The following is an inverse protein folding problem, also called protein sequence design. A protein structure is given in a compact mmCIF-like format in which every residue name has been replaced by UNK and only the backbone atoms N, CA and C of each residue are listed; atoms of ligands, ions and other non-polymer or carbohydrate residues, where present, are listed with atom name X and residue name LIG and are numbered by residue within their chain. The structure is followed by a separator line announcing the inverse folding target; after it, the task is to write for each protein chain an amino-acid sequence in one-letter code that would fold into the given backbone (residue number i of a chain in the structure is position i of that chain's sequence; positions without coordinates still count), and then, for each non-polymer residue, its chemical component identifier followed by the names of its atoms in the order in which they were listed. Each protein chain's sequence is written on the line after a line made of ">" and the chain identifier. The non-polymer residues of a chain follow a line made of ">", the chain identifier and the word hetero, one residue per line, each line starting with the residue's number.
data_IF_687454454858
#
_entry.id   IF_687454454858
#
_cell.length_a   1.000
_cell.length_b   1.000
_cell.length_c   1.000
_cell.angle_alpha   90.00
_cell.angle_beta   90.00
_cell.angle_gamma   90.00
#
_symmetry.space_group_name_H-M   'P 1'
#
loop_
_entity.id
_entity.type
_entity.pdbx_description
1 polymer ?
#
# COMPACT_ATOMS: atom_id res chain seq x y z
N UNK A 1 0.86 38.29 -7.60
CA UNK A 1 -0.39 38.66 -6.19
C UNK A 1 -1.76 38.00 -6.85
N UNK A 2 -1.84 38.06 -5.05
CA UNK A 2 -1.81 38.00 -3.88
C UNK A 2 -1.94 36.61 -2.62
N UNK A 3 -0.97 36.87 -1.82
CA UNK A 3 -1.05 35.67 -0.74
C UNK A 3 -2.00 35.82 0.37
N UNK A 4 -2.03 35.03 1.09
CA UNK A 4 -2.47 35.60 2.48
C UNK A 4 -4.09 35.11 3.08
N UNK A 5 -4.36 33.73 3.59
CA UNK A 5 -4.89 33.50 4.91
C UNK A 5 -3.93 33.40 6.15
N UNK A 6 -4.36 33.90 7.04
CA UNK A 6 -3.41 34.14 8.22
C UNK A 6 -3.46 33.04 8.96
N UNK A 7 -2.51 32.16 9.52
CA UNK A 7 -2.39 31.08 10.82
C UNK A 7 -3.13 31.79 12.25
N UNK A 8 -3.66 30.95 13.20
CA UNK A 8 -3.35 30.48 14.51
C UNK A 8 -4.63 30.27 14.77
N UNK A 9 -3.91 28.74 16.36
CA UNK A 9 -4.54 29.16 17.57
C UNK A 9 -6.04 28.27 17.68
N UNK A 10 -5.14 26.55 18.16
CA UNK A 10 -5.53 26.00 19.37
C UNK A 10 -4.99 24.75 19.32
N UNK A 11 -3.72 24.78 20.37
CA UNK A 11 -3.62 23.24 20.51
C UNK A 11 -4.27 23.20 21.83
N UNK A 12 -5.17 21.84 21.12
CA UNK A 12 -6.13 20.60 22.01
C UNK A 12 -6.07 19.26 21.51
N UNK A 13 -5.04 18.56 22.08
CA UNK A 13 -4.78 17.37 22.51
C UNK A 13 -6.24 16.20 21.88
N UNK A 14 -7.22 16.02 21.25
CA UNK A 14 -8.24 15.01 21.25
C UNK A 14 -7.09 13.68 20.65
N UNK A 15 -7.07 13.32 21.90
CA UNK A 15 -6.48 11.86 21.95
C UNK A 15 -7.70 10.91 21.25
N UNK A 16 -7.31 9.64 20.55
CA UNK A 16 -8.08 8.81 20.02
C UNK A 16 -8.72 9.58 18.72
N UNK A 17 -7.45 8.92 17.15
CA UNK A 17 -7.88 8.13 16.25
C UNK A 17 -7.67 7.62 15.92
N UNK A 18 -8.46 6.51 16.42
CA UNK A 18 -8.52 4.57 16.23
C UNK A 18 -7.53 4.43 14.89
N UNK A 19 -6.17 3.98 15.23
CA UNK A 19 -5.52 3.22 14.10
C UNK A 19 -6.41 2.93 13.06
N UNK A 20 -5.98 3.63 11.53
CA UNK A 20 -6.55 3.15 10.37
C UNK A 20 -5.97 1.62 10.17
N UNK A 21 -6.24 0.57 11.22
CA UNK A 21 -6.70 -0.75 10.66
C UNK A 21 -7.80 -0.67 9.50
N UNK A 22 -7.12 -0.19 8.68
CA UNK A 22 -7.56 -1.37 7.28
C UNK A 22 -7.04 -2.48 7.00
N UNK A 23 -7.89 -3.43 8.17
CA UNK A 23 -8.51 -4.58 8.11
C UNK A 23 -9.33 -4.96 7.11
N UNK A 24 -8.59 -5.08 5.60
CA UNK A 24 -9.51 -5.42 4.59
C UNK A 24 -9.68 -6.88 5.01
N UNK A 25 -10.94 -6.98 5.52
CA UNK A 25 -11.57 -8.42 5.61
C UNK A 25 -12.18 -8.33 4.20
N UNK A 26 -11.10 -8.69 3.41
CA UNK A 26 -11.38 -9.40 1.99
C UNK A 26 -10.73 -11.09 2.16
N UNK A 27 -11.82 -12.06 2.30
CA UNK A 27 -11.71 -12.82 2.67
C UNK A 27 -11.08 -14.10 3.53
N UNK A 28 -12.24 -14.43 4.22
CA UNK A 28 -12.42 -15.85 4.99
C UNK A 28 -13.15 -16.36 3.84
N UNK A 29 -13.96 -15.90 2.63
CA UNK A 29 -15.76 -15.98 2.20
C UNK A 29 -15.16 -16.66 0.74
N UNK A 30 -14.15 -16.65 0.02
CA UNK A 30 -13.85 -17.35 -0.96
C UNK A 30 -12.90 -18.64 -1.10
N UNK A 31 -12.95 -19.41 -1.70
CA UNK A 31 -12.49 -20.51 -1.86
C UNK A 31 -10.97 -19.91 -2.50
N UNK A 32 -10.35 -21.10 -1.63
CA UNK A 32 -8.29 -20.90 -2.57
C UNK A 32 -8.45 -20.93 -3.92
N UNK A 33 -9.41 -21.80 -4.62
CA UNK A 33 -9.43 -21.44 -6.05
C UNK A 33 -9.71 -20.39 -6.36
N UNK A 34 -10.28 -19.72 -6.01
CA UNK A 34 -11.04 -18.23 -6.51
C UNK A 34 -9.97 -17.32 -6.05
N UNK A 35 -9.56 -17.28 -4.93
CA UNK A 35 -8.30 -16.96 -4.17
C UNK A 35 -7.03 -16.80 -5.53
N UNK A 36 -6.58 -17.96 -5.70
CA UNK A 36 -5.43 -18.28 -7.07
C UNK A 36 -5.69 -17.33 -8.21
N UNK A 37 -6.93 -17.40 -8.33
CA UNK A 37 -7.63 -17.23 -10.01
C UNK A 37 -7.49 -15.63 -10.34
N UNK A 38 -8.07 -14.84 -9.48
CA UNK A 38 -7.66 -13.59 -8.90
C UNK A 38 -6.59 -12.66 -8.91
N UNK A 39 -5.76 -13.37 -7.67
CA UNK A 39 -4.20 -13.48 -8.06
C UNK A 39 -3.29 -13.59 -8.94
N UNK A 40 -3.43 -14.60 -9.94
CA UNK A 40 -3.09 -14.78 -11.37
C UNK A 40 -3.73 -13.17 -11.97
N UNK A 41 -5.10 -13.27 -12.07
CA UNK A 41 -5.32 -12.18 -12.74
C UNK A 41 -5.21 -11.09 -12.71
N UNK A 42 -4.27 -10.42 -11.25
CA UNK A 42 -3.65 -9.24 -10.98
C UNK A 42 -2.20 -9.42 -11.25
N UNK A 43 -1.22 -10.58 -10.91
CA UNK A 43 0.01 -10.67 -11.21
C UNK A 43 -0.19 -12.18 -11.93
N UNK A 44 -0.02 -12.03 -13.28
CA UNK A 44 0.28 -13.21 -14.39
C UNK A 44 1.54 -13.59 -14.06
N UNK A 45 2.46 -13.25 -13.92
CA UNK A 45 4.18 -13.93 -13.16
C UNK A 45 3.75 -14.73 -11.93
N UNK A 46 2.78 -15.09 -11.34
CA UNK A 46 2.66 -15.64 -10.50
C UNK A 46 1.57 -17.26 -10.79
N UNK A 47 2.67 -18.19 -10.46
CA UNK A 47 1.81 -19.20 -11.69
C UNK A 47 0.47 -20.33 -10.38
N UNK A 48 0.04 -20.58 -10.51
CA UNK A 48 -1.22 -21.35 -10.05
C UNK A 48 -0.38 -22.36 -8.98
N UNK A 49 0.15 -23.47 -9.74
CA UNK A 49 0.96 -24.35 -8.60
C UNK A 49 1.99 -23.61 -7.22
N UNK A 50 2.49 -22.34 -7.37
CA UNK A 50 3.28 -21.34 -7.16
C UNK A 50 2.19 -21.28 -5.71
N UNK A 51 1.11 -20.96 -6.21
CA UNK A 51 -0.01 -20.30 -5.20
C UNK A 51 -0.78 -21.34 -4.44
N UNK A 52 -0.51 -22.22 -4.78
CA UNK A 52 -1.76 -23.65 -4.28
C UNK A 52 -0.78 -24.13 -2.94
N UNK A 53 0.78 -23.58 -2.87
CA UNK A 53 1.98 -23.98 -1.77
C UNK A 53 1.22 -22.97 -0.35
N UNK A 54 0.18 -22.14 -0.68
CA UNK A 54 -0.06 -21.23 0.43
C UNK A 54 -1.31 -21.54 1.01
N UNK A 55 -1.62 -20.77 2.25
CA UNK A 55 -2.72 -21.54 2.97
C UNK A 55 -3.99 -19.92 2.24
N UNK A 56 -5.26 -20.29 2.45
CA UNK A 56 -6.09 -19.08 1.79
C UNK A 56 -6.27 -17.71 2.83
N UNK A 57 -5.49 -18.25 4.19
CA UNK A 57 -5.48 -16.63 4.77
C UNK A 57 -4.18 -16.26 4.37
N UNK A 58 -3.34 -16.65 3.86
CA UNK A 58 -2.15 -16.20 3.46
C UNK A 58 -2.45 -15.24 1.95
N UNK A 59 -2.94 -16.24 1.11
CA UNK A 59 -3.34 -15.82 -0.06
C UNK A 59 -4.70 -14.21 -0.34
N UNK A 60 -5.64 -14.43 0.89
CA UNK A 60 -6.22 -13.16 1.29
C UNK A 60 -5.77 -12.04 1.40
N UNK A 61 -4.29 -12.03 2.41
CA UNK A 61 -3.53 -11.26 2.80
C UNK A 61 -2.67 -10.54 1.54
N UNK A 62 -2.51 -11.49 0.28
CA UNK A 62 -1.30 -11.41 -0.67
C UNK A 62 -2.32 -10.80 -1.60
N UNK A 63 -3.67 -11.03 -1.65
CA UNK A 63 -4.80 -10.48 -2.65
C UNK A 63 -4.92 -9.25 -2.36
N UNK A 64 -5.00 -8.79 -0.62
CA UNK A 64 -5.37 -7.48 -0.48
C UNK A 64 -4.53 -6.48 -0.39
N UNK A 65 -2.92 -7.13 -0.28
CA UNK A 65 -1.85 -6.16 -0.81
C UNK A 65 -1.39 -6.20 -2.37
N UNK A 66 -2.04 -6.50 -3.09
CA UNK A 66 -2.23 -6.32 -4.65
C UNK A 66 -2.78 -5.38 -5.26
N UNK A 67 -4.11 -5.60 -4.02
CA UNK A 67 -5.40 -4.42 -4.67
C UNK A 67 -4.47 -3.37 -4.19
N UNK A 68 -4.13 -2.87 -3.40
CA UNK A 68 -3.62 -1.74 -2.24
C UNK A 68 -2.82 -1.24 -3.38
N UNK A 69 -1.95 -1.93 -3.79
CA UNK A 69 -0.70 -1.81 -4.59
C UNK A 69 -1.26 -0.72 -5.83
N UNK A 70 -2.49 -1.44 -6.81
CA UNK A 70 -3.11 -0.95 -7.98
C UNK A 70 -3.30 0.82 -7.66
N UNK A 71 -3.45 0.96 -6.24
CA UNK A 71 -3.75 2.45 -6.15
C UNK A 71 -2.86 3.85 -6.71
N UNK A 72 -3.17 4.31 -7.40
CA UNK A 72 -2.19 5.60 -7.96
C UNK A 72 -1.37 6.15 -6.45
N UNK A 73 -0.05 6.20 -6.55
CA UNK A 73 0.61 6.86 -5.37
C UNK A 73 -0.32 8.11 -4.97
N UNK A 74 -0.84 8.56 -4.08
CA UNK A 74 -1.44 9.58 -3.66
C UNK A 74 -0.53 10.44 -4.06
N UNK A 75 -1.06 11.97 -3.34
CA UNK A 75 -0.21 13.31 -3.28
C UNK A 75 0.62 13.02 -1.72
N UNK A 76 -0.03 11.91 -1.15
CA UNK A 76 0.52 11.77 0.09
C UNK A 76 1.94 10.49 0.39
N UNK A 77 2.38 9.69 -1.19
CA UNK A 77 3.17 8.76 -1.59
C UNK A 77 4.23 10.00 -2.14
N UNK A 78 4.72 10.37 -1.19
CA UNK A 78 5.89 11.21 -1.62
C UNK A 78 7.23 10.45 -1.14
N UNK A 79 7.93 10.40 -2.32
CA UNK A 79 9.48 9.71 -1.99
C UNK A 79 10.00 10.73 -1.21
N UNK A 80 9.95 10.94 -0.27
CA UNK A 80 10.71 11.31 0.92
C UNK A 80 12.30 10.86 1.12
N UNK A 81 13.30 11.10 0.25
CA UNK A 81 14.70 10.64 0.47
C UNK A 81 15.06 11.81 2.00
N UNK A 82 15.71 11.33 2.53
CA UNK A 82 16.31 12.33 3.58
C UNK A 82 17.64 12.65 3.12
N UNK A 83 18.15 14.16 3.31
CA UNK A 83 18.97 15.27 2.66
C UNK A 83 20.13 14.89 2.58
N UNK A 84 20.75 13.76 3.58
CA UNK A 84 21.54 13.20 3.70
C UNK A 84 22.17 11.74 2.80
N UNK A 85 20.95 10.96 2.24
CA UNK A 85 20.97 9.96 1.27
C UNK A 85 21.90 10.57 -0.10
N UNK A 86 22.90 9.82 -0.61
CA UNK A 86 23.72 10.12 -2.13
C UNK A 86 22.61 9.86 -3.23
N UNK A 87 22.37 10.45 -3.84
CA UNK A 87 22.19 10.20 -5.04
C UNK A 87 22.84 9.66 -5.86
N UNK A 88 22.44 8.35 -6.74
CA UNK A 88 23.66 7.56 -7.57
C UNK A 88 23.71 8.91 -8.83
N UNK A 89 25.34 8.98 -8.46
CA UNK A 89 25.71 10.28 -9.33
C UNK A 89 26.73 9.39 -10.20
N UNK A 90 26.46 9.89 -11.86
CA UNK A 90 27.39 8.81 -12.53
C UNK A 90 28.85 9.84 -12.64
N UNK A 91 29.82 8.96 -12.66
CA UNK A 91 30.83 9.92 -12.54
C UNK A 91 31.54 10.19 -14.04
N UNK A 92 31.02 11.44 -14.21
CA UNK A 92 31.88 12.34 -15.29
C UNK A 92 33.39 11.82 -15.58
N UNK A 93 33.42 12.12 -16.90
CA UNK A 93 34.91 11.18 -17.21
C UNK A 93 35.61 12.71 -18.10
#
# INVERSE_FOLDING_TARGET
>A
MTCVVVVEGALTRSANEPMGTGTQETDTRMSSAQLIDRIVTLNPTATSEFLAQFSPRSLGRYLAHLTAAQEPRGPSARWSRAGNSPAIVMAQR
#
